data_IF_953810255175
#
_entry.id   IF_953810255175
#
_cell.length_a   1.000
_cell.length_b   1.000
_cell.length_c   1.000
_cell.angle_alpha   90.00
_cell.angle_beta   90.00
_cell.angle_gamma   90.00
#
_symmetry.space_group_name_H-M   'P 1'
#
loop_
_entity.id
_entity.type
_entity.pdbx_description
1 polymer ?
#
# COMPACT_ATOMS: atom_id res chain seq x y z
N UNK A 1 19.27 20.55 -8.68
CA UNK A 1 19.14 18.93 -9.49
C UNK A 1 18.52 19.15 -11.00
N UNK A 2 19.26 18.41 -11.90
CA UNK A 2 19.02 18.67 -13.08
C UNK A 2 17.33 17.90 -13.31
N UNK A 3 16.48 18.80 -14.02
CA UNK A 3 15.10 19.10 -14.62
C UNK A 3 15.04 17.61 -15.10
N UNK A 4 13.82 16.60 -15.01
CA UNK A 4 13.98 16.11 -16.21
C UNK A 4 13.82 16.13 -17.42
N UNK A 5 14.12 15.51 -18.68
CA UNK A 5 14.44 15.70 -19.95
C UNK A 5 12.56 15.60 -20.29
N UNK A 6 11.99 16.51 -21.50
CA UNK A 6 10.99 16.23 -21.89
C UNK A 6 10.57 14.79 -22.45
N UNK A 7 11.60 13.56 -22.98
CA UNK A 7 11.49 11.93 -22.67
C UNK A 7 10.96 11.35 -21.68
N UNK A 8 12.23 11.77 -20.54
CA UNK A 8 11.56 11.20 -18.87
C UNK A 8 10.41 11.90 -18.55
N UNK A 9 9.76 12.54 -18.72
CA UNK A 9 8.62 12.95 -18.48
C UNK A 9 7.50 12.23 -19.36
N UNK A 10 7.47 12.14 -20.34
CA UNK A 10 6.28 11.42 -21.17
C UNK A 10 6.88 9.78 -21.05
N UNK A 11 7.92 9.21 -20.41
CA UNK A 11 7.78 7.97 -20.43
C UNK A 11 7.38 7.84 -18.79
N UNK A 12 7.53 8.60 -17.76
CA UNK A 12 6.74 9.09 -16.54
C UNK A 12 5.23 8.58 -17.08
N UNK A 13 4.86 9.63 -17.52
CA UNK A 13 3.56 9.71 -18.19
C UNK A 13 2.49 8.35 -18.50
N UNK A 14 3.48 8.09 -19.35
CA UNK A 14 2.64 6.40 -19.54
C UNK A 14 3.10 5.59 -18.88
N UNK A 15 4.24 5.39 -18.01
CA UNK A 15 3.83 4.38 -16.82
C UNK A 15 2.75 4.81 -15.73
N UNK A 16 2.57 6.58 -15.21
CA UNK A 16 1.19 6.50 -14.64
C UNK A 16 -0.12 5.87 -15.21
N UNK A 17 -0.06 6.48 -16.70
CA UNK A 17 -1.56 5.29 -17.32
C UNK A 17 -0.96 4.23 -17.38
N UNK A 18 -0.30 3.42 -17.35
CA UNK A 18 -0.23 1.90 -17.36
C UNK A 18 -0.69 1.22 -15.92
N UNK A 19 0.06 2.08 -14.59
CA UNK A 19 -0.60 1.80 -13.61
C UNK A 19 -2.00 1.53 -13.53
N UNK A 20 -2.21 3.55 -13.88
CA UNK A 20 -4.30 3.46 -13.36
C UNK A 20 -4.96 2.47 -14.05
N UNK A 21 -4.28 2.15 -15.58
CA UNK A 21 -5.16 1.53 -16.26
C UNK A 21 -4.63 -0.54 -16.32
N UNK A 22 -3.88 -0.77 -15.17
CA UNK A 22 -3.93 -2.22 -15.26
C UNK A 22 -4.86 -3.04 -14.68
N UNK A 23 -5.29 -4.34 -15.17
CA UNK A 23 -6.61 -4.95 -15.34
C UNK A 23 -6.09 -5.92 -13.99
N UNK A 24 -5.04 -6.53 -14.06
CA UNK A 24 -4.66 -7.56 -12.98
C UNK A 24 -3.24 -7.56 -12.51
N UNK A 25 -3.10 -8.38 -11.57
CA UNK A 25 -2.08 -8.57 -11.14
C UNK A 25 -0.43 -8.74 -11.78
N UNK A 26 -0.86 -9.52 -13.11
CA UNK A 26 0.65 -9.67 -13.90
C UNK A 26 0.73 -8.04 -14.38
N UNK A 27 0.01 -7.21 -14.80
CA UNK A 27 0.05 -5.93 -15.13
C UNK A 27 0.63 -5.23 -14.16
N UNK A 28 0.24 -5.36 -12.76
CA UNK A 28 0.61 -4.36 -11.59
C UNK A 28 2.35 -4.45 -11.25
N UNK A 29 2.54 -6.17 -11.30
CA UNK A 29 3.96 -6.57 -10.61
C UNK A 29 4.80 -5.65 -11.17
N UNK A 30 4.88 -4.62 -12.42
CA UNK A 30 5.88 -4.42 -12.60
C UNK A 30 6.19 -2.96 -11.73
N UNK A 31 5.00 -2.30 -11.44
CA UNK A 31 5.12 -0.91 -10.61
C UNK A 31 5.54 -1.73 -8.94
N UNK A 32 5.63 -2.70 -8.41
CA UNK A 32 6.12 -2.85 -7.33
C UNK A 32 7.68 -2.70 -6.95
N UNK A 33 8.63 -2.13 -8.08
CA UNK A 33 9.66 -1.64 -8.12
C UNK A 33 9.87 -0.11 -8.87
N UNK A 34 8.84 0.35 -9.43
CA UNK A 34 8.85 1.95 -10.37
C UNK A 34 9.37 2.94 -9.41
N UNK A 35 10.62 3.52 -10.16
CA UNK A 35 11.41 4.68 -9.05
C UNK A 35 10.56 5.94 -8.67
N UNK A 36 9.41 5.94 -9.20
CA UNK A 36 8.20 6.46 -8.69
C UNK A 36 7.17 6.61 -7.85
N UNK A 37 7.67 7.13 -6.33
CA UNK A 37 6.63 6.62 -5.88
C UNK A 37 5.17 6.96 -5.50
N UNK A 38 4.96 7.70 -6.25
CA UNK A 38 3.40 8.08 -6.61
C UNK A 38 2.48 7.01 -7.97
N UNK A 39 3.83 6.38 -8.70
CA UNK A 39 3.51 5.17 -9.27
C UNK A 39 3.06 4.04 -8.69
N UNK A 40 3.71 3.92 -7.75
CA UNK A 40 3.77 2.80 -7.19
C UNK A 40 2.53 3.28 -5.83
N UNK A 41 1.68 4.34 -6.11
CA UNK A 41 0.81 4.28 -4.96
C UNK A 41 -0.76 4.06 -5.62
N UNK A 42 -0.37 4.68 -6.90
CA UNK A 42 -1.41 4.17 -7.91
C UNK A 42 -1.53 3.42 -8.12
N UNK A 43 -0.63 2.56 -8.13
CA UNK A 43 -0.69 0.88 -8.62
C UNK A 43 -1.33 0.10 -7.49
N UNK A 44 -1.33 0.40 -6.21
CA UNK A 44 -1.56 -0.08 -4.67
C UNK A 44 -3.39 0.33 -4.62
N UNK A 45 -3.29 1.66 -5.16
CA UNK A 45 -5.03 2.25 -5.13
C UNK A 45 -6.13 1.20 -6.50
N UNK A 46 -5.23 0.61 -7.37
CA UNK A 46 -5.93 0.32 -8.65
C UNK A 46 -6.61 -1.12 -8.22
N UNK A 47 -8.47 -0.65 -8.51
CA UNK A 47 -9.61 -1.40 -7.91
C UNK A 47 -9.13 -2.77 -8.15
N UNK A 48 -8.32 -3.22 -9.66
CA UNK A 48 -8.36 -4.96 -9.73
C UNK A 48 -6.78 -5.16 -9.26
N UNK A 49 -6.45 -4.51 -7.88
CA UNK A 49 -5.45 -5.01 -7.16
C UNK A 49 -5.97 -6.26 -6.04
N UNK A 50 -5.60 -7.27 -6.57
CA UNK A 50 -5.89 -8.51 -5.64
C UNK A 50 -5.55 -8.54 -4.69
N UNK A 51 -5.69 -9.18 -2.84
CA UNK A 51 -5.53 -9.29 -2.01
C UNK A 51 -3.49 -9.88 -1.70
N UNK A 52 -2.65 -10.74 -3.20
CA UNK A 52 -1.65 -11.50 -3.24
C UNK A 52 -0.83 -9.94 -3.35
N UNK A 53 -1.07 -9.23 -4.35
CA UNK A 53 -0.38 -8.02 -5.06
C UNK A 53 -0.06 -7.32 -3.94
N UNK A 54 -1.55 -6.59 -3.26
CA UNK A 54 -1.33 -5.98 -2.39
C UNK A 54 -0.42 -6.00 -1.32
N UNK A 55 -0.30 -7.31 -0.74
CA UNK A 55 0.63 -7.81 0.51
C UNK A 55 2.48 -7.45 -0.09
N UNK A 56 2.31 -7.39 -1.37
CA UNK A 56 3.56 -7.12 -1.93
C UNK A 56 4.01 -5.83 -1.87
N UNK A 57 3.37 -5.11 -1.88
CA UNK A 57 2.80 -3.47 -2.16
C UNK A 57 2.96 -3.12 -0.40
N UNK A 58 2.42 -3.89 0.49
CA UNK A 58 3.02 -3.41 1.55
C UNK A 58 4.22 -3.12 2.16
N UNK A 59 5.27 -4.07 1.99
CA UNK A 59 6.69 -3.99 1.94
C UNK A 59 7.11 -2.26 1.05
N UNK A 60 6.66 -1.77 0.27
CA UNK A 60 6.83 -0.52 0.39
C UNK A 60 7.94 0.30 1.37
N UNK A 61 9.03 0.79 0.91
CA UNK A 61 9.86 1.45 1.76
C UNK A 61 8.80 2.87 2.30
N UNK A 62 8.03 3.87 1.31
CA UNK A 62 7.39 5.01 1.70
C UNK A 62 5.99 4.20 2.02
N UNK A 63 5.48 5.05 3.46
CA UNK A 63 4.52 4.54 4.13
C UNK A 63 3.02 5.25 3.08
N UNK A 64 3.49 6.36 2.25
CA UNK A 64 2.59 6.76 1.57
C UNK A 64 1.58 5.29 0.55
N UNK A 65 2.50 4.28 -0.10
CA UNK A 65 1.88 3.58 -0.77
C UNK A 65 1.21 2.49 0.07
N UNK A 66 2.08 2.14 1.28
CA UNK A 66 1.12 1.49 2.54
C UNK A 66 0.15 2.02 3.16
N UNK A 67 -0.16 3.15 3.29
CA UNK A 67 -2.04 3.60 3.56
C UNK A 67 -2.46 3.24 1.96
N UNK A 68 -2.41 2.91 0.77
CA UNK A 68 -3.24 3.13 0.10
C UNK A 68 -3.37 1.37 -0.31
N UNK A 69 -2.35 0.74 0.56
CA UNK A 69 -2.91 -0.57 0.93
C UNK A 69 -3.46 -1.11 1.77
N UNK A 70 -3.87 0.00 2.95
CA UNK A 70 -4.29 -0.25 4.07
C UNK A 70 -6.10 -0.10 3.59
N UNK A 71 -6.19 1.57 2.70
CA UNK A 71 -7.39 1.65 2.64
C UNK A 71 -8.10 0.93 1.88
N UNK A 72 -7.19 0.21 1.04
CA UNK A 72 -7.78 -0.79 -0.37
C UNK A 72 -9.04 -1.77 0.05
N UNK A 73 -10.21 -1.74 -0.65
CA UNK A 73 -11.12 -3.29 -0.34
C UNK A 73 -10.81 -4.32 0.00
N UNK A 74 -9.63 -4.56 -1.14
CA UNK A 74 -8.99 -5.98 -0.97
C UNK A 74 -8.21 -6.13 -0.06
N UNK A 75 -7.52 -5.48 0.28
CA UNK A 75 -6.58 -5.60 1.73
C UNK A 75 -6.94 -7.21 2.56
N UNK A 76 -6.19 -8.08 2.50
CA UNK A 76 -6.30 -9.21 3.89
C UNK A 76 -6.22 -8.62 5.25
N UNK A 77 -6.57 -9.35 5.91
CA UNK A 77 -6.44 -9.59 7.53
C UNK A 77 -5.33 -9.45 7.54
N UNK A 78 -4.72 -10.65 7.20
CA UNK A 78 -3.48 -10.84 7.19
C UNK A 78 -1.82 -9.86 6.55
N UNK A 79 -2.15 -9.14 5.97
CA UNK A 79 -1.60 -8.35 5.46
C UNK A 79 -1.90 -6.76 6.83
N UNK A 80 -3.04 -6.47 6.86
CA UNK A 80 -3.53 -5.41 7.58
C UNK A 80 -2.66 -5.55 9.51
N UNK A 81 -3.03 -7.01 9.56
CA UNK A 81 -1.87 -7.59 10.88
C UNK A 81 -0.63 -7.08 10.94
N UNK A 82 0.56 -7.63 9.77
CA UNK A 82 1.57 -7.23 9.41
C UNK A 82 1.95 -6.03 9.38
N UNK A 83 1.29 -5.33 8.97
CA UNK A 83 1.81 -3.56 9.12
C UNK A 83 1.43 -2.93 10.56
N UNK A 84 0.54 -3.30 11.62
CA UNK A 84 1.21 -3.01 13.31
C UNK A 84 2.74 -3.35 13.63
N UNK A 85 2.98 -2.22 14.17
CA UNK A 85 4.19 -2.22 14.68
C UNK A 85 3.65 -2.21 16.63
N UNK A 86 4.79 -3.56 17.13
CA UNK A 86 4.73 -3.74 18.75
C UNK A 86 4.84 -2.74 19.29
N UNK A 87 5.85 -2.30 18.73
CA UNK A 87 7.06 -1.31 19.92
C UNK A 87 6.27 -0.08 19.71
N UNK A 88 5.52 0.57 20.65
CA UNK A 88 4.61 1.73 21.08
C UNK A 88 5.11 3.45 20.08
N UNK A 89 6.40 3.25 20.44
CA UNK A 89 7.47 4.14 20.72
C UNK A 89 7.44 4.49 19.05
N UNK A 90 7.41 3.30 18.22
CA UNK A 90 7.89 3.13 16.48
C UNK A 90 6.59 3.34 15.87
N UNK A 91 5.03 2.98 16.57
CA UNK A 91 3.92 3.20 15.95
C UNK A 91 3.68 4.78 15.02
N UNK A 92 3.62 4.13 14.00
CA UNK A 92 3.44 5.55 12.99
C UNK A 92 1.67 5.34 12.39
N UNK A 93 1.54 6.40 11.68
CA UNK A 93 0.29 6.55 10.33
C UNK A 93 0.09 4.97 10.24
N UNK A 94 0.51 4.32 9.62
CA UNK A 94 0.35 3.33 8.83
C UNK A 94 -0.09 2.41 9.98
N UNK A 95 0.76 2.15 11.12
CA UNK A 95 0.13 1.47 12.23
C UNK A 95 -1.33 1.69 12.81
N UNK A 96 -1.90 2.82 12.93
CA UNK A 96 -2.88 3.96 13.08
C UNK A 96 -4.00 3.42 12.13
N UNK A 97 -3.66 3.61 10.77
CA UNK A 97 -4.52 3.07 9.68
C UNK A 97 -4.53 1.93 9.63
N UNK A 98 -4.09 0.83 9.96
CA UNK A 98 -4.32 -0.85 9.88
C UNK A 98 -5.14 -1.02 11.65
N UNK A 99 -5.10 -0.30 12.65
CA UNK A 99 -5.43 -0.45 13.53
C UNK A 99 -7.26 -0.28 13.59
N UNK A 100 -7.58 0.96 12.13
CA UNK A 100 -8.67 1.52 12.72
C UNK A 100 -9.43 0.48 11.15
N UNK A 101 -8.86 0.27 10.26
CA UNK A 101 -9.45 -0.97 9.48
C UNK A 101 -9.34 -1.99 10.08
N UNK A 102 -8.93 -2.61 11.04
CA UNK A 102 -8.97 -3.85 11.83
C UNK A 102 -10.62 -3.49 12.58
N UNK A 103 -10.81 -2.34 13.67
CA UNK A 103 -11.53 -2.36 13.80
C UNK A 103 -12.98 -2.25 12.97
N UNK A 104 -12.85 -1.65 12.06
CA UNK A 104 -13.94 -1.50 10.73
C UNK A 104 -14.63 -2.92 10.48
N UNK A 105 -13.86 -3.86 10.78
CA UNK A 105 -13.70 -5.57 10.31
C UNK A 105 -13.95 -5.85 12.18
N UNK A 106 -14.88 -5.58 13.12
CA UNK A 106 -14.91 -6.02 13.73
C UNK A 106 -13.36 -6.36 14.74
N UNK A 107 -12.32 -6.32 14.61
CA UNK A 107 -11.34 -6.71 15.41
C UNK A 107 -11.23 -5.85 16.70
N UNK A 108 -11.38 -6.74 17.88
CA UNK A 108 -10.89 -5.80 18.89
C UNK A 108 -9.67 -5.80 19.19
N UNK A 109 -9.68 -5.05 20.45
CA UNK A 109 -7.76 -4.67 20.80
C UNK A 109 -7.48 -4.38 21.95
N UNK A 110 -6.62 -4.98 22.61
CA UNK A 110 -6.35 -4.46 23.87
C UNK A 110 -5.65 -3.06 24.45
N UNK A 111 -5.33 -3.14 25.61
CA UNK A 111 -4.63 -1.85 26.42
C UNK A 111 -3.57 -1.35 25.89
N UNK A 112 -2.59 -2.79 25.37
CA UNK A 112 -1.33 -2.15 25.04
C UNK A 112 -1.51 -1.98 23.37
N UNK A 113 -2.88 -1.75 22.51
CA UNK A 113 -2.86 -1.23 20.92
C UNK A 113 -2.88 -2.38 20.37
N UNK A 114 -3.04 -3.69 20.82
CA UNK A 114 -2.93 -4.78 19.57
C UNK A 114 -3.72 -5.49 19.35
N UNK A 115 -4.41 -6.44 18.55
CA UNK A 115 -5.27 -7.34 18.36
C UNK A 115 -5.51 -8.01 19.44
N UNK A 116 -6.72 -8.30 19.97
CA UNK A 116 -6.83 -9.41 20.64
C UNK A 116 -7.04 -10.84 19.67
N UNK A 117 -6.37 -12.10 19.58
CA UNK A 117 -6.31 -12.98 18.73
C UNK A 117 -7.24 -14.03 20.15
N UNK A 118 -8.35 -14.75 19.61
CA UNK A 118 -9.18 -15.67 20.10
C UNK A 118 -8.24 -16.92 20.39
#
# INVERSE_FOLDING_TARGET
MPKKSPEQKAEEERRYIAACGAANTAELEPFLTDPNQAIRATAAMNPDADAEILDRFANDRFWGVRIEVVNHANVSEMTLRRLLEPKMNKRGVVHHAACEKLKERGIEFGEDGMPLDD
#
